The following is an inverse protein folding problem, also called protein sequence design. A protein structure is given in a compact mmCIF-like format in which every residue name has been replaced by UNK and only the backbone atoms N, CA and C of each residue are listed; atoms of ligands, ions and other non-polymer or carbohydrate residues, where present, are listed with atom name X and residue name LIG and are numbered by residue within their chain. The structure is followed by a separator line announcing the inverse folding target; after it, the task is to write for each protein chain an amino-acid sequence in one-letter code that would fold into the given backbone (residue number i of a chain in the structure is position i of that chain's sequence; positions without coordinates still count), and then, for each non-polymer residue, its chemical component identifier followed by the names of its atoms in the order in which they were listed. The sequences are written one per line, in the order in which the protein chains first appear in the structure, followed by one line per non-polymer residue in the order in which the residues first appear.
data_IF_853656997015
#
_entry.id   IF_853656997015
#
_cell.length_a   1.000
_cell.length_b   1.000
_cell.length_c   1.000
_cell.angle_alpha   90.00
_cell.angle_beta   90.00
_cell.angle_gamma   90.00
#
_symmetry.space_group_name_H-M   'P 1'
#
loop_
_entity.id
_entity.type
_entity.pdbx_description
1 polymer ?
#
# COMPACT_ATOMS: atom_id res chain seq x y z
N UNK A 1 -33.27 -29.73 83.28
CA UNK A 1 -32.44 -30.57 82.48
C UNK A 1 -32.51 -29.94 81.19
N UNK A 2 -31.78 -29.57 80.53
CA UNK A 2 -32.16 -28.64 78.86
C UNK A 2 -30.55 -29.16 78.30
N UNK A 3 -30.90 -29.87 77.57
CA UNK A 3 -30.24 -30.80 76.34
C UNK A 3 -29.29 -29.61 75.76
N UNK A 4 -28.54 -28.97 75.40
CA UNK A 4 -27.89 -27.99 74.65
C UNK A 4 -27.43 -28.82 73.54
N UNK A 5 -28.06 -28.41 72.35
CA UNK A 5 -27.66 -28.40 71.12
C UNK A 5 -26.98 -27.93 70.26
N UNK A 6 -25.15 -28.61 69.87
CA UNK A 6 -24.27 -28.25 69.27
C UNK A 6 -24.42 -28.27 68.18
N UNK A 7 -24.44 -26.87 66.91
CA UNK A 7 -24.88 -27.18 65.83
C UNK A 7 -22.94 -27.04 65.52
N UNK A 8 -22.54 -28.11 64.70
CA UNK A 8 -20.71 -27.20 64.17
C UNK A 8 -21.57 -27.44 63.01
N UNK A 9 -20.85 -25.89 61.82
CA UNK A 9 -21.16 -25.75 60.88
C UNK A 9 -19.81 -26.53 60.24
N UNK A 10 -20.57 -27.23 59.08
CA UNK A 10 -19.15 -27.82 57.98
C UNK A 10 -18.78 -26.41 57.43
N UNK A 11 -17.76 -26.67 57.63
CA UNK A 11 -16.76 -26.17 56.57
C UNK A 11 -17.17 -26.53 55.47
N UNK A 12 -17.77 -26.18 54.22
CA UNK A 12 -17.21 -26.68 52.66
C UNK A 12 -16.19 -25.81 52.31
N UNK A 13 -14.77 -26.36 52.03
CA UNK A 13 -13.82 -25.63 51.07
C UNK A 13 -13.95 -26.12 49.92
N UNK A 14 -14.52 -24.82 49.20
CA UNK A 14 -14.50 -24.63 47.69
C UNK A 14 -12.75 -23.86 47.51
N UNK A 15 -11.92 -25.44 47.37
CA UNK A 15 -11.01 -24.76 47.55
C UNK A 15 -10.65 -23.44 45.96
N UNK A 16 -10.54 -22.28 45.99
CA UNK A 16 -10.93 -21.16 44.78
C UNK A 16 -9.33 -21.69 44.66
N UNK A 17 -9.73 -21.98 42.72
CA UNK A 17 -8.31 -22.11 41.85
C UNK A 17 -7.11 -21.05 42.65
N UNK A 18 -5.81 -22.08 42.57
CA UNK A 18 -5.30 -20.91 43.81
C UNK A 18 -4.36 -20.20 42.63
N UNK A 19 -4.78 -18.64 43.19
CA UNK A 19 -4.18 -17.42 42.57
C UNK A 19 -2.81 -17.65 42.01
N UNK A 20 -2.16 -18.56 42.17
CA UNK A 20 -0.83 -19.21 41.47
C UNK A 20 -1.22 -19.71 40.22
N UNK A 21 -1.75 -20.25 40.17
CA UNK A 21 -2.53 -21.06 38.97
C UNK A 21 -3.21 -19.97 37.99
N UNK A 22 -4.05 -18.76 38.52
CA UNK A 22 -4.82 -18.27 37.58
C UNK A 22 -3.72 -17.27 36.70
N UNK A 23 -2.58 -16.43 37.55
CA UNK A 23 -1.45 -16.23 37.71
C UNK A 23 -0.48 -16.54 36.79
N UNK A 24 -0.35 -17.80 36.32
CA UNK A 24 0.48 -18.84 35.51
C UNK A 24 -0.33 -18.68 34.08
N UNK A 25 -1.98 -19.05 34.17
CA UNK A 25 -2.62 -18.83 33.00
C UNK A 25 -2.82 -17.28 32.22
N UNK A 26 -2.74 -16.84 33.09
CA UNK A 26 -2.81 -14.91 32.56
C UNK A 26 -1.07 -14.81 31.87
N UNK A 27 0.03 -15.18 32.45
CA UNK A 27 1.54 -15.15 31.97
C UNK A 27 1.49 -15.33 30.62
N UNK A 28 1.04 -16.82 30.53
CA UNK A 28 0.88 -17.73 29.16
C UNK A 28 -0.15 -17.09 28.15
N UNK A 29 -1.35 -16.62 28.36
CA UNK A 29 -1.96 -15.86 27.52
C UNK A 29 -1.16 -14.82 26.70
N UNK A 30 -0.68 -13.46 28.21
CA UNK A 30 0.15 -12.45 27.81
C UNK A 30 1.04 -12.99 27.06
N UNK A 31 1.96 -13.78 26.82
CA UNK A 31 3.04 -14.51 26.02
C UNK A 31 2.60 -14.86 24.77
N UNK A 32 1.48 -15.50 24.70
CA UNK A 32 0.87 -16.36 23.33
C UNK A 32 0.49 -15.50 22.39
N UNK A 33 -0.27 -14.06 23.20
CA UNK A 33 -0.70 -12.98 22.59
C UNK A 33 0.22 -11.84 21.74
N UNK A 34 1.45 -11.88 22.34
CA UNK A 34 2.83 -10.83 21.47
C UNK A 34 3.10 -12.27 20.64
N UNK A 35 3.13 -12.90 19.94
CA UNK A 35 3.28 -13.89 19.10
C UNK A 35 2.78 -14.01 17.97
N UNK A 36 1.88 -13.26 17.95
CA UNK A 36 1.04 -12.90 16.79
C UNK A 36 0.73 -11.63 16.19
N UNK A 37 1.65 -10.69 16.95
CA UNK A 37 1.56 -9.23 15.65
C UNK A 37 2.71 -9.98 14.56
N UNK A 38 1.85 -10.01 13.80
CA UNK A 38 2.72 -10.39 12.13
C UNK A 38 2.73 -9.13 11.41
N UNK A 39 4.40 -9.47 11.14
CA UNK A 39 5.22 -8.34 10.01
C UNK A 39 3.98 -8.35 8.78
N UNK A 40 3.43 -7.13 8.68
CA UNK A 40 2.95 -6.74 7.29
C UNK A 40 4.36 -6.33 6.76
N UNK A 41 3.96 -6.92 5.38
CA UNK A 41 4.96 -7.47 4.70
C UNK A 41 4.38 -6.23 3.66
N UNK A 42 5.52 -5.48 2.81
CA UNK A 42 5.32 -4.25 2.10
C UNK A 42 5.94 -4.52 0.47
N UNK A 43 5.47 -5.12 -0.69
CA UNK A 43 5.91 -5.01 -1.62
C UNK A 43 6.35 -4.11 -2.29
N UNK A 44 6.94 -3.72 -3.77
CA UNK A 44 7.44 -2.62 -3.96
C UNK A 44 8.15 -3.07 -5.53
N UNK A 45 6.89 -2.85 -6.75
CA UNK A 45 6.97 -3.59 -7.93
C UNK A 45 7.32 -2.08 -8.96
N UNK A 46 8.14 -2.71 -10.16
CA UNK A 46 8.08 -1.51 -11.12
C UNK A 46 9.65 -0.27 -10.83
N UNK A 47 8.82 0.81 -11.29
CA UNK A 47 9.67 2.05 -11.26
C UNK A 47 9.38 2.88 -9.77
N UNK A 48 10.76 3.17 -9.53
CA UNK A 48 10.61 3.56 -7.83
C UNK A 48 11.50 5.54 -8.32
N UNK A 49 10.20 5.85 -7.78
CA UNK A 49 10.79 7.56 -8.19
C UNK A 49 11.58 7.56 -6.94
N UNK A 50 13.02 8.52 -7.37
CA UNK A 50 13.57 9.43 -6.39
C UNK A 50 12.68 10.47 -5.99
N UNK A 51 12.82 10.71 -4.59
CA UNK A 51 12.50 11.90 -4.02
C UNK A 51 13.25 13.02 -4.75
N UNK A 52 11.92 14.23 -4.85
CA UNK A 52 12.03 15.26 -5.83
C UNK A 52 12.78 15.57 -7.05
N UNK A 53 12.10 14.32 -7.73
CA UNK A 53 12.61 14.02 -9.31
C UNK A 53 12.23 14.64 -9.97
N UNK A 54 10.56 14.90 -9.67
CA UNK A 54 9.40 15.50 -10.51
C UNK A 54 9.83 16.70 -10.53
N UNK A 55 10.28 17.87 -9.59
CA UNK A 55 10.85 18.68 -9.27
C UNK A 55 11.72 19.58 -10.45
N UNK A 56 12.40 18.32 -10.64
CA UNK A 56 14.14 18.23 -11.23
C UNK A 56 13.42 18.63 -12.37
N UNK A 57 11.98 18.63 -13.35
CA UNK A 57 12.16 18.39 -14.51
C UNK A 57 11.09 19.33 -15.04
N UNK A 58 11.62 20.49 -15.39
CA UNK A 58 10.79 21.81 -15.68
C UNK A 58 9.79 21.80 -17.13
N UNK A 59 8.84 22.23 -17.34
CA UNK A 59 8.44 22.21 -18.89
C UNK A 59 9.53 22.71 -19.43
N UNK A 60 9.51 22.31 -20.83
CA UNK A 60 10.97 22.40 -21.96
C UNK A 60 12.07 22.04 -20.96
N UNK A 61 12.24 20.84 -20.44
CA UNK A 61 13.37 20.20 -20.02
C UNK A 61 13.61 19.28 -21.15
N UNK A 62 14.58 19.03 -22.00
CA UNK A 62 14.90 17.80 -22.88
C UNK A 62 15.01 16.51 -22.56
N UNK A 63 14.35 15.91 -23.41
CA UNK A 63 14.63 14.15 -23.29
C UNK A 63 15.68 13.11 -22.62
N UNK A 64 17.06 13.95 -23.05
CA UNK A 64 18.18 13.26 -22.37
C UNK A 64 18.25 13.84 -21.08
N UNK A 65 17.62 15.21 -20.56
CA UNK A 65 17.89 15.55 -18.85
C UNK A 65 16.62 14.63 -18.30
N UNK A 66 15.13 14.19 -19.07
CA UNK A 66 14.64 13.71 -17.87
C UNK A 66 14.88 12.01 -18.16
N UNK A 67 15.46 11.82 -19.24
CA UNK A 67 16.33 9.72 -18.67
C UNK A 67 17.53 10.35 -18.00
N UNK A 68 18.50 11.42 -17.74
CA UNK A 68 19.66 11.48 -16.64
C UNK A 68 18.62 11.77 -15.32
N UNK A 69 17.74 12.64 -14.92
CA UNK A 69 16.76 12.52 -13.50
C UNK A 69 16.02 10.99 -13.35
N UNK A 70 15.29 10.72 -13.88
CA UNK A 70 14.30 9.77 -14.22
C UNK A 70 14.99 8.15 -14.64
N UNK A 71 15.97 8.08 -15.18
CA UNK A 71 16.32 7.05 -15.71
C UNK A 71 15.73 5.81 -16.85
N UNK A 72 15.52 4.99 -17.32
CA UNK A 72 14.83 4.73 -18.26
C UNK A 72 13.67 4.39 -18.05
N UNK A 73 12.78 4.59 -18.77
CA UNK A 73 11.53 4.99 -18.83
C UNK A 73 11.03 3.17 -18.66
N UNK A 74 9.41 2.80 -17.80
CA UNK A 74 9.09 1.82 -18.13
C UNK A 74 8.29 0.94 -19.27
N UNK A 75 7.89 1.66 -20.28
CA UNK A 75 7.78 1.94 -21.75
C UNK A 75 7.37 2.94 -21.91
N UNK A 76 7.23 3.32 -23.61
CA UNK A 76 6.98 4.46 -24.41
C UNK A 76 6.20 4.09 -25.26
N UNK A 77 5.19 5.31 -25.67
CA UNK A 77 4.29 4.96 -26.33
C UNK A 77 4.46 6.52 -27.21
N UNK A 78 3.48 6.57 -28.40
CA UNK A 78 3.79 7.61 -29.73
C UNK A 78 2.36 7.95 -29.90
N UNK A 79 1.61 9.54 -29.26
CA UNK A 79 0.55 9.89 -29.24
C UNK A 79 0.52 10.62 -30.23
N UNK A 80 0.88 12.24 -29.68
CA UNK A 80 0.73 13.58 -30.36
C UNK A 80 2.15 13.95 -29.92
N UNK A 81 3.42 13.44 -30.00
CA UNK A 81 4.25 13.21 -29.51
C UNK A 81 5.03 11.97 -29.17
N UNK A 82 6.10 11.61 -28.24
CA UNK A 82 6.76 10.73 -27.50
C UNK A 82 6.05 10.91 -26.03
N UNK A 83 5.71 9.79 -25.35
CA UNK A 83 5.35 9.44 -24.10
C UNK A 83 6.25 9.19 -23.18
N UNK A 84 7.00 9.19 -22.17
CA UNK A 84 7.61 8.60 -21.15
C UNK A 84 6.73 7.87 -19.95
N UNK A 85 6.28 6.31 -19.98
CA UNK A 85 5.68 6.10 -18.62
C UNK A 85 6.55 5.41 -17.36
N UNK A 86 6.71 5.70 -16.29
CA UNK A 86 6.98 5.35 -15.30
C UNK A 86 6.19 4.72 -14.48
N UNK A 87 5.83 3.34 -14.25
CA UNK A 87 5.15 2.85 -13.74
C UNK A 87 5.83 1.94 -12.08
N UNK A 88 4.83 2.37 -11.16
CA UNK A 88 5.56 1.97 -9.94
C UNK A 88 4.11 0.94 -9.11
N UNK A 89 3.93 0.38 -9.02
CA UNK A 89 2.68 -0.36 -7.96
C UNK A 89 3.73 -0.74 -6.42
N UNK A 90 2.92 -0.59 -5.21
CA UNK A 90 2.98 -0.91 -4.04
C UNK A 90 1.65 -1.97 -3.49
N UNK A 91 2.58 -3.33 -3.00
CA UNK A 91 1.30 -4.30 -2.51
C UNK A 91 1.69 -4.40 -1.30
N UNK A 92 0.68 -4.83 -0.42
CA UNK A 92 0.80 -5.13 0.77
C UNK A 92 0.62 -6.58 1.21
N UNK A 93 0.94 -7.35 2.14
CA UNK A 93 0.42 -8.23 2.70
C UNK A 93 0.32 -8.78 4.01
N UNK A 94 -0.91 -8.21 4.41
CA UNK A 94 -1.26 -8.15 6.29
C UNK A 94 -0.51 -9.18 6.86
N UNK A 95 -0.38 -10.78 6.38
CA UNK A 95 -0.35 -11.78 6.86
C UNK A 95 0.54 -12.80 6.08
N UNK A 96 1.53 -13.61 6.89
CA UNK A 96 2.02 -14.78 5.77
C UNK A 96 1.11 -15.35 4.57
N UNK A 97 0.51 -15.92 5.43
CA UNK A 97 -0.16 -16.96 4.48
C UNK A 97 -1.68 -16.21 3.96
N UNK A 98 -1.97 -14.88 3.82
CA UNK A 98 -2.37 -14.37 3.34
C UNK A 98 -2.53 -13.91 1.41
N UNK A 99 -2.88 -13.55 0.54
CA UNK A 99 -2.40 -12.78 -0.94
C UNK A 99 -2.49 -11.45 -0.48
N UNK A 100 -0.84 -11.31 -1.67
CA UNK A 100 -0.71 -9.61 -1.47
C UNK A 100 -2.13 -8.74 -1.71
N UNK A 101 -2.01 -7.69 -1.08
CA UNK A 101 -3.27 -6.54 -2.33
C UNK A 101 -2.48 -5.54 -2.88
N UNK A 102 -2.75 -5.04 -3.76
CA UNK A 102 -1.89 -3.78 -4.50
C UNK A 102 -2.90 -2.81 -3.68
N UNK A 103 -2.02 -1.83 -2.54
CA UNK A 103 -2.69 -0.96 -2.01
C UNK A 103 -2.50 0.42 -2.72
N UNK A 104 -1.33 0.84 -3.92
CA UNK A 104 -1.34 1.84 -4.35
C UNK A 104 -0.95 1.67 -5.93
N UNK A 105 -0.60 2.35 -6.87
CA UNK A 105 -0.57 2.06 -7.76
C UNK A 105 -0.42 3.49 -8.55
N UNK A 106 1.13 3.70 -9.49
CA UNK A 106 1.09 5.30 -10.05
C UNK A 106 1.55 5.24 -11.11
N UNK A 107 1.48 6.06 -12.34
CA UNK A 107 1.60 5.87 -13.48
C UNK A 107 2.23 7.54 -13.83
N UNK A 108 3.37 7.76 -13.82
CA UNK A 108 4.10 9.32 -13.83
C UNK A 108 4.56 9.03 -15.45
N UNK A 109 3.48 9.71 -16.15
CA UNK A 109 3.61 9.73 -17.90
C UNK A 109 4.44 11.77 -18.27
N UNK A 110 5.17 11.34 -18.85
CA UNK A 110 6.37 12.80 -19.51
C UNK A 110 6.14 12.17 -20.71
N UNK A 111 5.28 13.52 -21.11
CA UNK A 111 5.09 14.24 -22.58
C UNK A 111 5.81 14.82 -23.38
N UNK A 112 6.38 14.70 -24.44
CA UNK A 112 7.36 15.50 -25.44
C UNK A 112 6.77 15.93 -26.26
N UNK A 113 7.13 17.16 -26.71
CA UNK A 113 6.83 18.03 -28.23
C UNK A 113 7.45 17.57 -29.44
N UNK A 114 6.94 17.74 -30.29
CA UNK A 114 7.70 17.19 -31.98
C UNK A 114 9.58 17.31 -31.50
N UNK A 115 9.88 18.28 -30.62
CA UNK A 115 11.34 18.80 -30.34
C UNK A 115 12.15 18.45 -29.06
N UNK A 116 11.52 17.24 -28.97
CA UNK A 116 11.77 16.12 -27.95
C UNK A 116 12.17 16.67 -26.75
N UNK A 117 11.36 18.14 -25.99
CA UNK A 117 11.19 19.05 -25.14
C UNK A 117 9.76 18.45 -24.37
N UNK A 118 10.08 18.57 -22.93
CA UNK A 118 8.82 18.17 -21.64
C UNK A 118 7.72 19.47 -22.42
N UNK A 119 6.23 18.97 -22.76
CA UNK A 119 5.40 19.44 -22.95
C UNK A 119 4.62 19.65 -21.41
N UNK A 120 4.11 18.23 -20.79
CA UNK A 120 3.43 18.21 -19.87
C UNK A 120 4.09 17.22 -18.83
N UNK A 121 3.87 16.90 -17.87
CA UNK A 121 3.99 16.23 -16.53
C UNK A 121 2.65 15.74 -16.39
N UNK A 122 2.14 14.72 -15.78
CA UNK A 122 0.46 13.75 -14.96
C UNK A 122 1.59 12.58 -14.60
N UNK A 123 1.07 12.44 -13.19
CA UNK A 123 1.12 11.43 -12.20
C UNK A 123 -0.23 10.71 -11.92
N UNK A 124 -0.64 10.27 -12.53
CA UNK A 124 -1.87 9.09 -12.24
C UNK A 124 -1.93 8.01 -11.41
N UNK A 125 -2.82 8.64 -10.94
CA UNK A 125 -3.37 6.71 -10.01
C UNK A 125 -5.01 6.80 -10.35
N UNK A 126 -5.76 5.50 -9.10
CA UNK A 126 -6.41 5.47 -8.93
C UNK A 126 -6.82 6.34 -7.53
N UNK A 127 -7.94 6.65 -7.56
CA UNK A 127 -8.89 7.27 -6.84
C UNK A 127 -10.36 6.94 -6.80
N UNK A 128 -10.88 6.52 -5.83
CA UNK A 128 -12.15 6.33 -5.70
C UNK A 128 -12.53 4.90 -7.09
N UNK A 129 -11.76 4.10 -7.38
CA UNK A 129 -11.49 3.51 -8.61
C UNK A 129 -11.59 3.92 -9.74
N UNK A 130 -11.34 5.26 -10.16
CA UNK A 130 -11.27 6.06 -11.48
C UNK A 130 -9.37 7.00 -11.29
N UNK A 131 -9.24 6.71 -12.85
CA UNK A 131 -8.16 6.78 -12.97
C UNK A 131 -8.08 9.10 -12.66
N UNK A 132 -6.87 9.16 -11.55
CA UNK A 132 -7.01 10.73 -11.50
C UNK A 132 -5.86 11.28 -11.67
N UNK A 133 -5.24 12.34 -12.20
CA UNK A 133 -3.90 13.02 -12.53
C UNK A 133 -3.84 13.74 -10.93
N UNK A 134 -3.02 13.64 -10.57
CA UNK A 134 -2.38 14.43 -9.32
C UNK A 134 -1.71 15.31 -9.44
N UNK A 135 -1.11 15.57 -10.58
CA UNK A 135 -0.60 16.82 -10.48
C UNK A 135 -1.42 17.60 -11.45
N UNK A 136 -2.62 17.69 -12.34
CA UNK A 136 -3.07 18.60 -12.36
C UNK A 136 -4.91 18.80 -12.05
N UNK A 137 -5.25 17.75 -10.49
CA UNK A 137 -5.78 17.39 -10.32
C UNK A 137 -7.20 17.12 -10.77
N UNK A 138 -7.38 16.41 -11.96
CA UNK A 138 -8.76 16.36 -12.45
C UNK A 138 -8.13 14.85 -13.11
N UNK A 139 -9.32 14.09 -13.43
CA UNK A 139 -9.62 13.10 -14.18
C UNK A 139 -9.58 12.99 -15.60
N UNK A 140 -8.53 12.67 -16.45
CA UNK A 140 -8.63 12.61 -17.43
C UNK A 140 -9.83 12.39 -18.60
N UNK A 141 -10.17 13.36 -19.62
CA UNK A 141 -11.79 12.95 -19.81
C UNK A 141 -11.68 12.69 -21.38
N UNK A 142 -10.23 13.04 -22.10
CA UNK A 142 -9.95 12.72 -23.10
C UNK A 142 -9.78 11.39 -23.38
N UNK A 143 -10.70 10.57 -24.71
CA UNK A 143 -10.75 9.12 -24.70
C UNK A 143 -9.29 8.51 -25.38
N UNK A 144 -8.44 9.32 -26.09
CA UNK A 144 -7.04 8.82 -26.34
C UNK A 144 -6.67 8.34 -24.99
N UNK A 145 -6.26 9.50 -23.95
CA UNK A 145 -5.44 9.49 -22.97
C UNK A 145 -6.07 8.05 -22.09
N UNK A 146 -7.14 8.08 -22.10
CA UNK A 146 -7.98 6.62 -20.96
C UNK A 146 -7.76 5.56 -22.07
N UNK A 147 -7.62 5.43 -23.27
CA UNK A 147 -7.35 4.28 -24.04
C UNK A 147 -6.42 3.52 -23.67
N UNK A 148 -4.97 4.38 -23.55
CA UNK A 148 -3.72 3.77 -23.04
C UNK A 148 -3.67 3.57 -21.50
N UNK A 149 -4.05 4.31 -20.59
CA UNK A 149 -3.93 4.62 -19.06
C UNK A 149 -4.98 3.12 -18.40
N UNK A 150 -6.31 2.88 -18.95
CA UNK A 150 -7.01 1.57 -18.69
C UNK A 150 -6.07 0.37 -18.92
N UNK A 151 -6.11 -0.18 -20.24
CA UNK A 151 -4.60 -1.21 -20.01
C UNK A 151 -3.91 -1.32 -19.80
N UNK A 152 -2.97 -0.55 -19.25
CA UNK A 152 -1.63 -0.20 -17.72
C UNK A 152 -2.25 -0.72 -16.42
N UNK A 153 -3.22 0.49 -15.75
CA UNK A 153 -4.27 -0.20 -15.00
C UNK A 153 -4.15 -1.20 -14.30
N UNK A 154 -5.04 -1.82 -15.82
CA UNK A 154 -6.12 -3.61 -15.85
C UNK A 154 -4.88 -4.26 -15.26
N UNK A 155 -3.66 -4.23 -16.32
CA UNK A 155 -2.72 -5.02 -16.34
C UNK A 155 -2.10 -5.26 -14.96
N UNK A 156 -1.68 -4.03 -14.53
CA UNK A 156 -1.44 -4.01 -12.84
C UNK A 156 -2.14 -4.86 -11.95
N UNK A 157 -3.41 -4.19 -12.33
CA UNK A 157 -4.48 -5.14 -11.03
C UNK A 157 -4.76 -6.32 -11.30
N UNK A 158 -4.29 -7.45 -11.85
CA UNK A 158 -4.46 -8.50 -12.16
C UNK A 158 -2.95 -9.12 -11.61
N UNK A 159 -3.93 -9.49 -9.74
CA UNK A 159 -2.94 -10.48 -9.35
C UNK A 159 -3.82 -11.33 -7.95
#
# INVERSE_FOLDING_TARGET
MLKRFSIRPSADGSAAPGRRKVLRLLAVAAIGGTLLAGCAEEFQKGYILPPGALEQIPIGASQDQVLIVMGTPSTVATLDGEVFYYISQRAERPVMFMNQKVVDQRVIAIYFDKNRQVKRLANYGLKDGHIFDFVSRTTPTSGQELSYLTPLFKLLSFN
#
